data_IF_100545259413
#
_entry.id   IF_100545259413
#
_cell.length_a   1.000
_cell.length_b   1.000
_cell.length_c   1.000
_cell.angle_alpha   90.00
_cell.angle_beta   90.00
_cell.angle_gamma   90.00
#
_symmetry.space_group_name_H-M   'P 1'
#
loop_
_entity.id
_entity.type
_entity.pdbx_description
1 polymer ?
#
# COMPACT_ATOMS: atom_id res chain seq x y z
N UNK A 1 1.34 -25.89 -1.73
CA UNK A 1 2.16 -24.16 -2.14
C UNK A 1 1.49 -24.11 -3.11
N UNK A 2 0.77 -23.30 -3.89
CA UNK A 2 0.50 -22.81 -5.12
C UNK A 2 0.55 -21.64 -5.21
N UNK A 3 2.04 -21.36 -5.56
CA UNK A 3 2.11 -19.90 -5.91
C UNK A 3 2.34 -19.12 -7.46
N UNK A 4 1.15 -19.96 -7.34
CA UNK A 4 0.57 -19.75 -9.22
C UNK A 4 -0.83 -18.47 -9.28
N UNK A 5 -0.85 -18.15 -7.95
CA UNK A 5 -2.13 -17.02 -8.15
C UNK A 5 -1.40 -15.68 -8.11
N UNK A 6 -0.38 -15.27 -8.01
CA UNK A 6 0.36 -14.26 -7.35
C UNK A 6 0.14 -13.28 -9.30
N UNK A 7 -0.16 -12.55 -9.67
CA UNK A 7 -0.31 -11.74 -10.66
C UNK A 7 1.03 -11.52 -10.94
N UNK A 8 1.22 -11.73 -12.51
CA UNK A 8 2.66 -11.54 -13.47
C UNK A 8 3.41 -10.72 -13.49
N UNK A 9 2.54 -9.71 -13.23
CA UNK A 9 2.82 -7.71 -12.80
C UNK A 9 3.60 -7.70 -11.79
N UNK A 10 3.02 -8.07 -10.64
CA UNK A 10 3.31 -8.03 -9.22
C UNK A 10 4.53 -8.75 -9.18
N UNK A 11 4.93 -9.78 -9.64
CA UNK A 11 5.62 -10.64 -9.83
C UNK A 11 6.72 -9.97 -10.56
N UNK A 12 6.59 -9.45 -11.20
CA UNK A 12 7.60 -8.98 -12.52
C UNK A 12 8.33 -7.51 -11.94
N UNK A 13 7.79 -7.07 -11.01
CA UNK A 13 8.05 -5.28 -10.57
C UNK A 13 9.13 -6.15 -8.36
N UNK A 14 8.13 -7.25 -8.42
CA UNK A 14 9.06 -7.36 -6.86
C UNK A 14 10.37 -8.27 -7.36
N UNK A 15 10.61 -8.83 -8.12
CA UNK A 15 11.85 -9.78 -8.78
C UNK A 15 12.43 -8.65 -9.32
N UNK A 16 12.59 -7.91 -10.21
CA UNK A 16 13.08 -6.28 -10.36
C UNK A 16 13.48 -5.68 -9.18
N UNK A 17 12.90 -5.42 -8.17
CA UNK A 17 13.44 -4.27 -6.97
C UNK A 17 13.89 -4.89 -6.05
N UNK A 18 13.85 -6.51 -5.91
CA UNK A 18 14.48 -6.61 -4.89
C UNK A 18 15.76 -7.85 -5.14
N UNK A 19 15.56 -8.25 -6.67
CA UNK A 19 15.79 -9.62 -7.08
C UNK A 19 16.12 -10.77 -6.37
N UNK A 20 16.36 -11.32 -5.57
CA UNK A 20 16.49 -12.56 -4.90
C UNK A 20 15.19 -12.36 -4.11
N UNK A 21 14.37 -13.36 -3.87
CA UNK A 21 13.09 -13.47 -2.96
C UNK A 21 13.86 -14.10 -2.09
N UNK A 22 14.51 -15.25 -1.70
CA UNK A 22 15.22 -15.43 -0.19
C UNK A 22 16.16 -14.88 0.17
N UNK A 23 16.93 -13.54 -0.89
CA UNK A 23 17.96 -12.58 -0.13
C UNK A 23 17.71 -11.55 -1.08
N UNK A 24 16.47 -10.64 -0.45
CA UNK A 24 16.14 -9.80 -0.88
C UNK A 24 17.28 -8.38 -0.71
N UNK A 25 17.75 -7.11 -1.97
CA UNK A 25 19.01 -6.48 -2.17
C UNK A 25 17.49 -5.37 -1.99
N UNK A 26 17.54 -4.44 -0.81
CA UNK A 26 16.89 -3.15 -1.01
C UNK A 26 17.32 -1.93 -1.35
N UNK A 27 18.79 -1.90 -2.05
CA UNK A 27 19.44 -0.82 -2.46
C UNK A 27 18.05 0.09 -3.52
N UNK A 28 17.81 -0.53 -4.46
CA UNK A 28 17.00 0.04 -5.79
C UNK A 28 15.67 0.56 -4.89
N UNK A 29 14.96 0.03 -3.65
CA UNK A 29 13.89 0.27 -3.12
C UNK A 29 14.46 1.77 -2.48
N UNK A 30 15.45 1.67 -1.69
CA UNK A 30 15.79 2.58 -0.83
C UNK A 30 16.30 4.17 -2.30
N UNK A 31 16.67 3.83 -3.29
CA UNK A 31 16.91 4.56 -4.35
C UNK A 31 15.84 5.02 -5.10
N UNK A 32 14.63 4.43 -4.96
CA UNK A 32 13.40 4.41 -5.99
C UNK A 32 12.46 5.85 -4.79
N UNK A 33 13.03 5.21 -3.11
CA UNK A 33 11.85 6.11 -2.20
C UNK A 33 12.98 7.67 -2.46
N UNK A 34 13.94 7.79 -2.48
CA UNK A 34 14.36 8.74 -2.27
C UNK A 34 14.30 10.17 -3.45
N UNK A 35 13.84 9.34 -4.56
CA UNK A 35 13.54 9.92 -5.74
C UNK A 35 12.55 11.24 -5.73
N UNK A 36 11.58 10.75 -5.11
CA UNK A 36 9.83 11.24 -4.38
C UNK A 36 9.21 11.14 -5.90
N UNK A 37 8.60 9.78 -6.31
CA UNK A 37 7.84 9.65 -7.98
C UNK A 37 6.34 10.26 -7.64
N UNK A 38 5.99 10.28 -6.74
CA UNK A 38 5.02 10.97 -6.04
C UNK A 38 3.67 12.67 -6.20
N UNK A 39 5.52 13.29 -6.13
CA UNK A 39 5.27 14.76 -5.80
C UNK A 39 3.55 15.40 -6.71
N UNK A 40 3.79 14.82 -7.86
CA UNK A 40 2.81 15.71 -8.48
C UNK A 40 1.28 15.24 -8.38
N UNK A 41 1.23 13.60 -8.13
CA UNK A 41 0.30 12.95 -7.22
C UNK A 41 -0.17 13.71 -5.93
N UNK A 42 1.11 13.95 -4.77
CA UNK A 42 0.51 14.72 -3.14
C UNK A 42 0.55 15.74 -3.72
N UNK A 43 1.09 16.66 -4.89
CA UNK A 43 0.69 17.85 -4.66
C UNK A 43 -1.24 18.38 -5.21
N UNK A 44 -1.76 17.01 -6.34
CA UNK A 44 -2.60 17.16 -6.69
C UNK A 44 -4.03 16.63 -5.06
N UNK A 45 -3.36 15.74 -4.13
CA UNK A 45 -4.48 15.39 -3.62
C UNK A 45 -4.52 16.50 -2.19
N UNK A 46 -3.57 17.20 -1.82
CA UNK A 46 -3.27 18.52 -1.15
C UNK A 46 -4.32 19.57 -1.80
N UNK A 47 -4.41 19.59 -2.98
CA UNK A 47 -5.44 20.62 -3.13
C UNK A 47 -7.13 20.38 -3.06
N UNK A 48 -7.21 19.02 -2.72
CA UNK A 48 -8.63 18.53 -2.27
C UNK A 48 -8.39 18.17 -0.84
N UNK A 49 -7.70 17.45 -0.20
CA UNK A 49 -7.83 17.11 1.12
C UNK A 49 -6.70 18.11 2.22
N UNK A 50 -6.99 17.72 3.31
CA UNK A 50 -5.47 18.04 4.05
C UNK A 50 -4.89 16.03 4.29
N UNK A 51 -3.45 16.51 3.96
CA UNK A 51 -2.53 15.55 3.45
C UNK A 51 -1.66 15.56 4.68
N UNK A 52 -1.59 14.46 5.29
CA UNK A 52 -0.28 13.65 6.19
C UNK A 52 0.46 13.04 5.38
N UNK A 53 1.80 12.93 5.77
CA UNK A 53 3.05 11.68 5.78
C UNK A 53 3.28 10.87 6.97
N UNK A 54 2.50 9.58 6.99
CA UNK A 54 2.68 8.35 8.22
C UNK A 54 4.12 7.31 7.47
N UNK A 55 5.01 7.94 7.06
CA UNK A 55 6.13 7.24 6.32
C UNK A 55 7.05 6.71 7.39
N UNK A 56 7.02 5.57 7.93
CA UNK A 56 8.07 5.22 8.39
C UNK A 56 9.33 4.47 7.70
N UNK A 57 10.39 4.89 7.44
CA UNK A 57 11.75 5.04 6.56
C UNK A 57 12.42 3.36 7.10
N UNK A 58 11.66 3.12 8.36
CA UNK A 58 12.34 2.07 8.56
C UNK A 58 11.93 0.73 8.12
N UNK A 59 10.29 0.51 7.92
CA UNK A 59 9.36 -0.70 7.51
C UNK A 59 8.91 0.08 6.21
N UNK A 60 8.91 1.16 5.96
CA UNK A 60 8.00 0.87 4.82
C UNK A 60 8.56 1.24 3.27
N UNK A 61 8.26 0.25 2.47
CA UNK A 61 8.15 0.38 1.61
C UNK A 61 7.66 1.40 0.30
N UNK A 62 7.35 2.29 0.70
CA UNK A 62 6.51 3.27 -0.01
C UNK A 62 6.26 4.46 0.45
N UNK A 63 4.94 5.28 0.61
CA UNK A 63 4.31 6.00 0.70
C UNK A 63 3.04 5.99 1.92
N UNK A 64 3.17 6.23 3.00
CA UNK A 64 2.20 6.39 3.28
C UNK A 64 1.18 7.65 3.85
N UNK A 65 0.46 7.62 2.57
CA UNK A 65 -0.26 9.13 3.22
C UNK A 65 -1.52 9.02 3.85
N UNK A 66 -1.97 9.97 4.74
CA UNK A 66 -3.37 9.86 5.15
C UNK A 66 -3.85 11.34 4.68
N UNK A 67 -5.19 11.05 4.12
CA UNK A 67 -6.18 11.98 3.73
C UNK A 67 -7.37 12.30 4.68
N UNK A 68 -7.67 13.63 4.54
CA UNK A 68 -8.98 14.11 5.46
C UNK A 68 -9.42 14.98 5.22
N UNK A 69 -11.27 14.98 4.73
CA UNK A 69 -12.21 15.62 4.72
C UNK A 69 -13.42 15.54 5.37
N UNK A 70 -13.46 16.51 6.56
CA UNK A 70 -14.05 16.39 7.80
C UNK A 70 -15.06 15.84 7.30
N UNK A 71 -16.09 14.78 8.26
CA UNK A 71 -15.20 13.99 9.16
C UNK A 71 -14.54 12.56 8.85
N UNK A 72 -14.15 12.52 7.60
CA UNK A 72 -13.88 11.71 7.19
C UNK A 72 -12.10 11.48 6.77
N UNK A 73 -11.69 10.07 6.93
CA UNK A 73 -9.88 10.22 7.26
C UNK A 73 -9.40 8.62 6.62
N UNK A 74 -8.90 8.92 5.58
CA UNK A 74 -8.26 7.82 4.70
C UNK A 74 -6.82 7.07 4.70
N UNK A 75 -6.41 6.18 4.73
CA UNK A 75 -4.94 6.26 4.77
C UNK A 75 -4.51 5.51 3.03
N UNK A 76 -3.95 5.98 2.27
CA UNK A 76 -3.49 5.79 1.13
C UNK A 76 -2.06 5.23 0.72
N UNK A 77 -1.49 4.01 0.49
CA UNK A 77 -0.37 3.90 0.58
C UNK A 77 0.67 3.59 -0.98
N UNK A 78 1.28 4.05 -0.98
CA UNK A 78 2.07 4.24 -2.72
C UNK A 78 3.35 3.58 -2.46
N UNK A 79 3.16 2.50 -3.50
CA UNK A 79 4.40 1.37 -3.67
C UNK A 79 5.43 1.93 -4.26
N UNK A 80 6.84 1.86 -3.92
CA UNK A 80 7.73 2.45 -4.69
C UNK A 80 8.59 1.25 -5.60
N UNK A 81 8.09 -0.18 -5.38
CA UNK A 81 8.09 -1.24 -5.93
C UNK A 81 7.40 -1.53 -6.99
N UNK A 82 6.71 -0.82 -7.59
CA UNK A 82 5.78 -0.55 -8.63
C UNK A 82 4.80 0.27 -8.74
N UNK A 83 3.95 0.01 -9.46
CA UNK A 83 2.87 1.31 -9.72
C UNK A 83 1.70 0.90 -9.18
N UNK A 84 1.63 0.69 -7.91
CA UNK A 84 0.86 0.21 -7.20
C UNK A 84 0.18 0.92 -5.76
N UNK A 85 -0.79 0.72 -5.68
CA UNK A 85 -1.65 1.78 -4.43
C UNK A 85 -2.32 0.85 -3.81
N UNK A 86 -2.45 1.08 -2.45
CA UNK A 86 -3.82 0.57 -1.45
C UNK A 86 -4.45 1.52 -0.88
N UNK A 87 -5.97 1.64 -1.05
CA UNK A 87 -6.39 2.80 0.19
C UNK A 87 -7.67 2.15 0.41
N UNK A 88 -7.97 2.60 1.93
CA UNK A 88 -8.78 2.51 2.93
C UNK A 88 -9.18 3.50 3.93
N UNK A 89 -10.11 3.10 4.21
CA UNK A 89 -11.17 4.06 5.44
C UNK A 89 -10.70 3.60 6.78
N UNK A 90 -10.40 4.95 7.48
CA UNK A 90 -9.39 4.60 8.63
C UNK A 90 -10.70 5.30 9.63
N UNK A 91 -10.19 4.51 10.98
CA UNK A 91 -10.78 5.31 12.10
C UNK A 91 -9.75 4.83 13.15
N UNK A 92 -10.14 3.81 13.58
CA UNK A 92 -8.87 2.99 14.37
C UNK A 92 -7.79 2.31 14.06
N UNK A 93 -7.94 2.31 12.53
CA UNK A 93 -7.24 1.33 11.66
C UNK A 93 -7.83 1.18 10.35
N UNK A 94 -7.51 0.29 9.49
CA UNK A 94 -8.12 0.62 8.08
C UNK A 94 -9.74 -0.67 8.52
N UNK A 95 -10.69 0.68 8.62
CA UNK A 95 -11.84 -0.30 8.60
C UNK A 95 -12.45 -0.89 7.48
N UNK A 96 -11.72 -1.15 6.43
CA UNK A 96 -12.29 -1.32 4.96
C UNK A 96 -10.98 -0.51 4.17
N UNK A 97 -10.72 -1.69 2.97
CA UNK A 97 -9.97 -1.58 1.75
C UNK A 97 -11.32 -1.48 1.02
N UNK A 98 -10.75 -0.19 0.48
CA UNK A 98 -11.73 0.57 -1.01
C UNK A 98 -10.97 0.01 -2.01
N UNK A 99 -11.64 -0.61 -3.34
CA UNK A 99 -11.43 -1.31 -4.38
C UNK A 99 -12.21 -0.34 -5.23
N UNK A 100 -12.10 -0.57 -6.40
CA UNK A 100 -12.23 -0.23 -7.50
C UNK A 100 -13.89 -0.61 -8.20
N UNK A 101 -14.79 0.25 -8.25
CA UNK A 101 -16.34 -0.79 -8.70
C UNK A 101 -16.79 -1.15 -7.64
N UNK A 102 -16.42 -1.17 -6.42
CA UNK A 102 -17.76 -1.22 -5.24
C UNK A 102 -18.69 0.33 -5.52
N UNK A 103 -20.40 -0.48 -4.89
CA UNK A 103 -21.04 0.17 -5.34
C UNK A 103 -21.43 1.46 -4.40
N UNK A 104 -20.57 1.76 -3.32
CA UNK A 104 -20.65 2.89 -2.50
C UNK A 104 -19.25 3.56 -1.99
N UNK A 105 -18.73 3.89 -3.00
CA UNK A 105 -18.06 4.68 -3.07
C UNK A 105 -18.04 5.76 -2.71
N UNK A 106 -17.93 7.28 -2.08
CA UNK A 106 -18.23 8.19 -2.12
C UNK A 106 -17.74 8.95 -3.26
N UNK A 107 -17.79 10.41 -3.61
CA UNK A 107 -17.49 11.25 -4.30
C UNK A 107 -15.84 11.38 -3.93
N UNK A 108 -15.34 11.68 -2.57
CA UNK A 108 -13.94 11.68 -2.72
C UNK A 108 -13.29 10.24 -2.63
N UNK A 109 -13.68 9.33 -2.47
CA UNK A 109 -12.88 8.21 -2.94
C UNK A 109 -12.99 7.84 -4.44
N UNK A 110 -14.26 8.46 -5.03
CA UNK A 110 -13.72 7.74 -6.74
C UNK A 110 -12.80 8.75 -7.12
N UNK A 111 -12.87 10.13 -6.34
CA UNK A 111 -11.75 11.06 -7.48
C UNK A 111 -10.45 11.03 -7.09
N UNK A 112 -10.37 10.20 -5.73
CA UNK A 112 -8.60 9.75 -5.22
C UNK A 112 -8.50 8.68 -6.62
N UNK A 113 -9.18 7.30 -6.82
CA UNK A 113 -8.83 6.49 -7.72
C UNK A 113 -8.97 7.21 -8.94
N UNK A 114 -9.49 8.70 -9.21
CA UNK A 114 -9.68 8.80 -10.29
C UNK A 114 -8.01 9.72 -11.14
N UNK A 115 -7.42 9.96 -9.76
CA UNK A 115 -6.06 10.65 -9.42
C UNK A 115 -5.18 9.90 -9.76
N UNK A 116 -5.18 8.55 -8.90
CA UNK A 116 -4.50 7.34 -9.11
C UNK A 116 -4.36 6.85 -10.73
N UNK A 117 -5.39 6.65 -10.79
CA UNK A 117 -5.66 5.99 -12.64
C UNK A 117 -4.48 6.78 -13.28
N UNK A 118 -4.83 8.71 -13.29
CA UNK A 118 -4.25 9.12 -14.01
C UNK A 118 -2.54 9.14 -13.85
N UNK A 119 -2.25 8.67 -12.91
CA UNK A 119 -1.09 8.80 -12.80
C UNK A 119 -0.59 7.54 -13.21
N UNK A 120 -0.88 7.03 -13.48
CA UNK A 120 -1.17 5.01 -14.18
C UNK A 120 -0.85 4.42 -13.08
N UNK A 121 -1.02 5.09 -11.71
CA UNK A 121 -1.19 3.75 -10.21
C UNK A 121 -2.44 2.48 -10.50
N UNK A 122 -2.05 1.78 -9.98
CA UNK A 122 -2.93 0.44 -9.98
C UNK A 122 -3.54 0.52 -8.21
N UNK A 123 -5.11 0.82 -8.26
CA UNK A 123 -5.49 0.61 -6.94
C UNK A 123 -5.53 -1.03 -6.97
N UNK A 124 -5.05 -1.73 -5.79
CA UNK A 124 -5.27 -3.23 -5.52
C UNK A 124 -6.16 -3.31 -4.32
N UNK A 125 -6.72 -4.19 -5.03
CA UNK A 125 -8.23 -4.84 -4.34
C UNK A 125 -7.63 -6.10 -3.04
N UNK A 126 -8.93 -6.39 -1.86
CA UNK A 126 -8.26 -6.94 -0.87
C UNK A 126 -7.84 -8.76 -0.75
N UNK A 127 -8.49 -9.19 -2.12
CA UNK A 127 -7.87 -10.70 -2.64
C UNK A 127 -6.55 -10.17 -3.11
N UNK A 128 -5.98 -9.34 -3.56
CA UNK A 128 -4.54 -9.07 -4.37
C UNK A 128 -3.72 -9.14 -2.65
N UNK A 129 -4.07 -7.83 -2.20
CA UNK A 129 -3.22 -7.66 -1.22
C UNK A 129 -2.74 -8.63 -0.06
N UNK A 130 -3.65 -9.91 0.09
CA UNK A 130 -3.68 -11.19 1.09
C UNK A 130 -2.95 -11.56 0.34
N UNK A 131 -2.52 -12.18 -0.67
CA UNK A 131 -2.19 -13.27 -1.53
C UNK A 131 -0.58 -13.43 -1.22
N UNK A 132 -0.32 -14.49 -0.65
CA UNK A 132 1.11 -14.96 -0.03
C UNK A 132 2.33 -14.95 -1.27
N UNK A 133 3.34 -13.86 -0.73
CA UNK A 133 4.30 -14.15 -1.78
C UNK A 133 5.39 -14.72 -1.38
N UNK A 134 6.88 -15.23 -2.20
CA UNK A 134 7.90 -16.16 -1.80
C UNK A 134 9.07 -15.53 -1.70
N UNK A 135 8.96 -14.38 -0.59
CA UNK A 135 9.64 -13.18 -0.30
C UNK A 135 10.39 -13.29 0.95
N UNK A 136 11.03 -12.90 1.19
CA UNK A 136 11.82 -13.42 3.14
C UNK A 136 11.65 -11.71 3.20
N UNK A 137 11.21 -11.22 4.12
CA UNK A 137 11.10 -9.70 4.64
C UNK A 137 11.79 -10.18 6.15
N UNK A 138 12.57 -8.86 6.49
CA UNK A 138 12.78 -9.07 8.11
C UNK A 138 11.74 -8.91 9.44
N UNK A 139 10.78 -7.99 9.22
CA UNK A 139 10.12 -8.12 9.97
C UNK A 139 8.47 -9.07 9.66
N UNK A 140 8.18 -9.66 8.64
CA UNK A 140 7.03 -10.39 8.39
C UNK A 140 8.02 -11.62 8.00
N UNK A 141 7.02 -12.77 8.77
CA UNK A 141 7.49 -14.00 8.68
C UNK A 141 6.84 -14.97 7.05
N UNK A 142 5.37 -14.51 7.30
CA UNK A 142 4.62 -14.92 5.93
C UNK A 142 4.39 -13.76 5.32
N UNK A 143 4.94 -13.39 4.57
CA UNK A 143 4.51 -11.45 3.57
C UNK A 143 3.68 -12.10 2.40
N UNK A 144 2.75 -10.92 2.43
CA UNK A 144 1.92 -11.28 1.29
C UNK A 144 2.10 -10.04 0.37
N UNK A 145 0.88 -9.98 -0.39
CA UNK A 145 1.61 -9.06 -1.27
C UNK A 145 1.61 -7.49 -0.71
N UNK A 146 0.36 -7.20 0.17
CA UNK A 146 0.42 -5.87 0.86
C UNK A 146 1.94 -5.21 1.48
N UNK A 147 2.54 -6.33 2.52
CA UNK A 147 3.93 -6.68 2.61
C UNK A 147 4.73 -6.14 1.59
N UNK A 148 5.12 -6.86 0.70
CA UNK A 148 5.85 -6.92 -0.26
C UNK A 148 6.05 -5.68 -1.12
N UNK A 149 4.94 -5.09 -1.38
CA UNK A 149 4.56 -3.36 -1.86
C UNK A 149 5.02 -2.23 -1.09
N UNK A 150 4.18 -2.55 0.37
CA UNK A 150 4.39 -1.22 1.02
C UNK A 150 4.74 -0.93 2.07
N UNK A 151 4.87 -2.22 2.89
CA UNK A 151 5.65 -2.18 4.44
C UNK A 151 6.45 -3.61 4.64
N UNK A 152 7.15 -3.61 5.71
CA UNK A 152 7.86 -4.88 5.95
C UNK A 152 7.28 -5.00 7.45
N UNK A 153 6.17 -4.33 7.70
CA UNK A 153 5.41 -5.23 8.83
C UNK A 153 4.86 -6.64 9.12
N UNK A 154 4.58 -7.23 9.93
CA UNK A 154 3.99 -8.65 10.02
C UNK A 154 2.46 -8.36 10.07
N UNK A 155 1.86 -7.10 10.01
CA UNK A 155 0.62 -7.31 10.05
C UNK A 155 -0.35 -6.28 8.88
N UNK A 156 -1.28 -7.08 8.54
CA UNK A 156 -2.45 -5.98 7.55
C UNK A 156 -3.01 -4.64 8.23
N UNK A 157 -2.92 -3.58 7.56
CA UNK A 157 -3.58 -2.59 8.23
C UNK A 157 -5.24 -2.62 8.63
N UNK A 158 -5.93 -3.90 8.48
CA UNK A 158 -7.09 -4.21 8.20
C UNK A 158 -7.43 -5.74 9.08
N UNK A 159 -6.36 -6.10 9.85
CA UNK A 159 -6.38 -7.05 10.81
C UNK A 159 -6.93 -7.41 11.84
N UNK A 160 -8.14 -6.75 12.46
CA UNK A 160 -8.83 -6.70 13.69
C UNK A 160 -8.51 -7.54 14.93
N UNK A 161 -7.70 -8.67 14.34
CA UNK A 161 -7.97 -9.47 15.00
C UNK A 161 -6.25 -9.37 15.90
N UNK A 162 -5.75 -9.06 15.15
CA UNK A 162 -4.10 -8.95 15.19
C UNK A 162 -3.62 -7.19 16.24
N UNK A 163 -4.31 -6.45 15.32
CA UNK A 163 -4.27 -4.69 15.77
C UNK A 163 -5.17 -5.37 17.64
N UNK A 164 -6.27 -5.63 17.52
CA UNK A 164 -6.83 -5.61 18.94
C UNK A 164 -5.75 -6.57 20.24
N UNK A 165 -5.15 -7.44 19.34
CA UNK A 165 -3.95 -8.29 20.30
C UNK A 165 -3.05 -7.18 21.03
N UNK A 166 -2.64 -6.31 19.91
CA UNK A 166 -1.47 -5.27 20.22
C UNK A 166 -2.57 -3.88 21.05
N UNK A 167 -3.42 -3.78 21.30
CA UNK A 167 -4.48 -2.57 22.01
C UNK A 167 -4.53 -1.46 21.22
N UNK A 168 -4.51 -2.03 19.62
CA UNK A 168 -4.53 -0.46 18.40
C UNK A 168 -5.67 -0.27 18.41
N UNK A 169 -7.09 -1.63 18.87
CA UNK A 169 -8.50 -0.99 18.13
C UNK A 169 -8.73 -1.52 19.66
#
# INVERSE_FOLDING_TARGET
MTVDRLPHDIRHHLTRMFGSTPEPDYRLLREALASGPYQELIAALAARFTVDEDTDPNFDHGRCLLLQDDPQLWALDLSAVGPFAAFGRVELGWTRVIEPGQPDLDAAEQWVIAQLAAHDLRLLDRDVLELPVPLRLAHAADPRVYQALFSDTDLLPWDEEALGRLGLL
#
